data_IF_925685598238
#
_entry.id   IF_925685598238
#
_cell.length_a   1.000
_cell.length_b   1.000
_cell.length_c   1.000
_cell.angle_alpha   90.00
_cell.angle_beta   90.00
_cell.angle_gamma   90.00
#
_symmetry.space_group_name_H-M   'P 1'
#
loop_
_entity.id
_entity.type
_entity.pdbx_description
1 polymer ?
2 polymer ?
3 non-polymer ?
4 water ?
#
# COMPACT_ATOMS: atom_id res chain seq x y z
N UNK A 8 -22.56 19.38 -5.99
CA UNK A 8 -21.54 19.09 -4.94
C UNK A 8 -20.71 17.82 -5.32
N UNK A 9 -21.10 16.63 -4.85
CA UNK A 9 -20.46 15.39 -5.26
C UNK A 9 -20.93 14.96 -6.68
N UNK A 10 -22.08 15.47 -7.12
CA UNK A 10 -22.65 15.13 -8.43
C UNK A 10 -22.02 15.98 -9.53
N UNK A 11 -21.97 17.29 -9.30
CA UNK A 11 -21.40 18.26 -10.24
C UNK A 11 -20.42 19.19 -9.53
N UNK A 12 -19.18 18.72 -9.31
CA UNK A 12 -18.19 19.50 -8.54
C UNK A 12 -17.50 20.66 -9.30
N UNK A 13 -17.40 21.82 -8.64
CA UNK A 13 -16.52 22.92 -9.06
C UNK A 13 -15.19 22.79 -8.32
N UNK A 14 -14.25 23.69 -8.60
CA UNK A 14 -12.93 23.64 -7.99
C UNK A 14 -12.99 23.52 -6.48
N UNK A 15 -13.82 24.34 -5.83
CA UNK A 15 -13.87 24.37 -4.36
C UNK A 15 -14.31 23.02 -3.78
N UNK A 16 -15.29 22.39 -4.41
CA UNK A 16 -15.71 21.02 -4.03
C UNK A 16 -14.55 20.01 -4.14
N UNK A 17 -13.80 20.10 -5.23
CA UNK A 17 -12.65 19.21 -5.47
C UNK A 17 -11.54 19.45 -4.45
N UNK A 18 -11.29 20.72 -4.10
CA UNK A 18 -10.32 21.03 -3.05
C UNK A 18 -10.77 20.49 -1.71
N UNK A 19 -12.07 20.61 -1.42
CA UNK A 19 -12.66 20.10 -0.18
C UNK A 19 -12.52 18.59 -0.06
N UNK A 20 -12.74 17.92 -1.19
CA UNK A 20 -12.56 16.47 -1.27
C UNK A 20 -11.09 16.10 -1.01
N UNK A 21 -10.16 16.76 -1.69
CA UNK A 21 -8.72 16.58 -1.44
C UNK A 21 -8.35 16.70 0.03
N UNK A 22 -8.86 17.75 0.68
CA UNK A 22 -8.58 18.00 2.09
C UNK A 22 -9.20 16.95 3.02
N UNK A 23 -10.43 16.54 2.74
CA UNK A 23 -11.09 15.48 3.48
C UNK A 23 -10.28 14.17 3.42
N UNK A 24 -9.80 13.84 2.23
CA UNK A 24 -8.99 12.65 2.02
C UNK A 24 -7.64 12.76 2.73
N UNK A 25 -6.98 13.92 2.60
CA UNK A 25 -5.72 14.16 3.33
C UNK A 25 -5.88 13.94 4.84
N UNK A 26 -6.95 14.48 5.42
CA UNK A 26 -7.16 14.42 6.88
C UNK A 26 -7.43 12.96 7.35
N UNK A 27 -8.16 12.19 6.55
CA UNK A 27 -8.49 10.82 6.93
C UNK A 27 -7.28 9.91 6.70
N UNK A 28 -6.45 10.26 5.72
CA UNK A 28 -5.21 9.59 5.48
C UNK A 28 -4.25 9.75 6.66
N UNK A 29 -4.11 10.97 7.16
CA UNK A 29 -3.30 11.25 8.36
C UNK A 29 -3.81 10.41 9.54
N UNK A 30 -5.13 10.34 9.70
CA UNK A 30 -5.73 9.55 10.76
C UNK A 30 -5.50 8.04 10.60
N UNK A 31 -5.42 7.54 9.35
CA UNK A 31 -5.46 6.08 9.07
C UNK A 31 -4.12 5.40 9.01
N UNK A 32 -3.11 6.14 8.59
CA UNK A 32 -1.80 5.64 8.31
C UNK A 32 -0.78 6.26 9.27
N UNK A 33 -0.34 5.50 10.28
CA UNK A 33 0.61 5.98 11.29
C UNK A 33 1.88 6.64 10.76
N UNK A 34 2.50 6.06 9.74
CA UNK A 34 3.70 6.62 9.17
C UNK A 34 3.47 7.23 7.79
N UNK A 35 3.56 8.55 7.68
CA UNK A 35 3.34 9.25 6.42
C UNK A 35 4.60 9.34 5.63
N UNK A 36 4.48 9.70 4.35
CA UNK A 36 5.67 9.94 3.54
C UNK A 36 6.55 11.06 4.14
N UNK A 37 5.90 12.10 4.68
CA UNK A 37 6.57 13.22 5.35
C UNK A 37 7.53 12.73 6.46
N UNK A 38 6.98 11.98 7.39
CA UNK A 38 7.73 11.44 8.50
C UNK A 38 8.80 10.44 8.03
N UNK A 39 8.44 9.55 7.10
CA UNK A 39 9.44 8.63 6.51
C UNK A 39 10.64 9.35 5.87
N UNK A 40 10.39 10.36 5.04
CA UNK A 40 11.47 11.11 4.38
C UNK A 40 12.37 11.79 5.42
N UNK A 41 11.76 12.29 6.50
CA UNK A 41 12.50 12.93 7.59
C UNK A 41 13.47 11.92 8.23
N UNK A 42 12.95 10.71 8.50
CA UNK A 42 13.74 9.57 8.99
C UNK A 42 14.84 9.19 7.99
N UNK A 43 14.48 9.02 6.73
CA UNK A 43 15.43 8.51 5.73
C UNK A 43 16.56 9.44 5.38
N UNK A 44 16.41 10.74 5.63
CA UNK A 44 17.45 11.74 5.31
C UNK A 44 18.15 12.28 6.57
N UNK A 45 17.82 11.72 7.74
CA UNK A 45 18.42 12.14 9.00
C UNK A 45 17.94 13.46 9.55
N UNK A 46 16.95 14.10 8.91
CA UNK A 46 16.46 15.41 9.33
C UNK A 46 15.39 15.28 10.41
N UNK A 47 15.76 14.65 11.53
CA UNK A 47 14.83 14.45 12.63
C UNK A 47 15.54 14.15 13.96
N UNK A 48 14.86 14.43 15.06
CA UNK A 48 15.41 14.28 16.41
C UNK A 48 14.97 13.00 17.14
N UNK A 49 14.33 12.06 16.44
CA UNK A 49 14.13 10.71 16.97
C UNK A 49 15.43 9.94 16.76
N UNK A 50 15.62 8.89 17.56
CA UNK A 50 16.78 7.99 17.39
C UNK A 50 16.68 7.27 16.05
N UNK A 51 17.85 6.96 15.47
CA UNK A 51 17.88 6.34 14.15
C UNK A 51 17.26 4.95 14.20
N UNK A 52 16.68 4.52 13.05
CA UNK A 52 16.22 3.15 12.95
C UNK A 52 17.37 2.13 13.10
N UNK A 53 17.07 1.00 13.71
CA UNK A 53 17.98 -0.13 13.76
C UNK A 53 18.17 -0.73 12.36
N UNK A 54 19.43 -0.81 11.89
CA UNK A 54 19.74 -1.28 10.53
C UNK A 54 19.89 -2.80 10.50
N UNK A 55 19.08 -3.43 9.65
CA UNK A 55 19.05 -4.88 9.50
C UNK A 55 19.58 -5.18 8.13
N UNK A 56 20.76 -5.76 8.07
CA UNK A 56 21.47 -5.99 6.80
C UNK A 56 21.95 -7.43 6.63
N UNK A 57 21.78 -8.29 7.63
CA UNK A 57 22.23 -9.68 7.56
C UNK A 57 21.57 -10.46 8.66
N UNK A 58 21.88 -11.74 8.75
CA UNK A 58 21.26 -12.61 9.76
C UNK A 58 21.52 -12.13 11.17
N UNK A 59 22.76 -11.74 11.46
CA UNK A 59 23.11 -11.29 12.79
C UNK A 59 22.39 -10.00 13.21
N UNK A 60 22.29 -9.03 12.32
CA UNK A 60 21.60 -7.79 12.66
C UNK A 60 20.08 -7.98 12.77
N UNK A 61 19.52 -8.91 11.98
CA UNK A 61 18.12 -9.30 12.17
C UNK A 61 17.93 -9.77 13.58
N UNK A 62 18.77 -10.72 13.99
CA UNK A 62 18.76 -11.29 15.35
C UNK A 62 18.87 -10.21 16.42
N UNK A 63 19.85 -9.31 16.27
CA UNK A 63 20.07 -8.20 17.21
C UNK A 63 18.93 -7.20 17.26
N UNK A 64 18.27 -7.03 16.11
CA UNK A 64 17.21 -6.06 15.95
C UNK A 64 15.80 -6.55 16.18
N UNK A 65 15.53 -7.86 16.14
CA UNK A 65 14.15 -8.37 16.33
C UNK A 65 13.53 -7.85 17.64
N UNK A 66 14.39 -7.65 18.63
CA UNK A 66 14.13 -6.82 19.84
C UNK A 66 13.38 -5.49 19.61
N UNK A 67 13.73 -4.77 18.55
CA UNK A 67 13.31 -3.37 18.34
C UNK A 67 12.14 -3.15 17.36
N UNK A 68 11.55 -4.22 16.82
CA UNK A 68 10.45 -4.10 15.84
C UNK A 68 9.14 -4.77 16.29
N UNK A 69 8.02 -4.05 16.07
CA UNK A 69 6.68 -4.56 16.38
C UNK A 69 6.41 -5.78 15.50
N UNK A 70 6.54 -6.96 16.09
CA UNK A 70 6.27 -8.22 15.40
C UNK A 70 5.86 -9.24 16.46
N UNK A 71 4.58 -9.56 16.50
CA UNK A 71 4.04 -10.54 17.44
C UNK A 71 3.98 -11.91 16.80
N UNK A 72 4.45 -12.90 17.55
CA UNK A 72 4.63 -14.27 17.07
C UNK A 72 4.58 -15.24 18.25
N UNK A 73 4.45 -16.52 17.94
CA UNK A 73 4.31 -17.57 18.95
C UNK A 73 5.65 -17.78 19.67
N UNK A 74 6.72 -17.96 18.89
CA UNK A 74 8.02 -18.39 19.40
C UNK A 74 8.98 -17.22 19.64
N UNK A 80 12.75 -21.84 15.91
CA UNK A 80 13.56 -20.93 15.11
C UNK A 80 13.65 -21.40 13.65
N UNK A 81 12.93 -20.73 12.76
CA UNK A 81 12.94 -21.01 11.31
C UNK A 81 14.10 -20.27 10.64
N UNK A 82 14.36 -20.60 9.38
CA UNK A 82 15.38 -19.91 8.58
C UNK A 82 15.01 -18.44 8.32
N UNK A 83 16.03 -17.66 7.97
CA UNK A 83 15.91 -16.21 7.88
C UNK A 83 14.83 -15.76 6.87
N UNK A 84 14.84 -16.34 5.67
CA UNK A 84 13.85 -16.02 4.63
C UNK A 84 12.40 -16.20 5.13
N UNK A 85 12.15 -17.28 5.85
CA UNK A 85 10.82 -17.60 6.37
C UNK A 85 10.43 -16.60 7.46
N UNK A 86 11.39 -16.21 8.28
CA UNK A 86 11.09 -15.28 9.36
C UNK A 86 10.73 -13.91 8.80
N UNK A 87 11.47 -13.47 7.77
CA UNK A 87 11.15 -12.21 7.07
C UNK A 87 9.77 -12.28 6.44
N UNK A 88 9.47 -13.41 5.80
CA UNK A 88 8.14 -13.61 5.23
C UNK A 88 7.03 -13.55 6.29
N UNK A 89 7.24 -14.13 7.47
CA UNK A 89 6.26 -14.05 8.53
C UNK A 89 6.07 -12.63 9.01
N UNK A 90 7.17 -11.90 9.12
CA UNK A 90 7.14 -10.47 9.37
C UNK A 90 6.31 -9.69 8.36
N UNK A 91 6.49 -10.02 7.09
CA UNK A 91 5.76 -9.36 6.01
C UNK A 91 4.27 -9.64 6.16
N UNK A 92 3.89 -10.85 6.60
CA UNK A 92 2.48 -11.15 6.85
C UNK A 92 1.92 -10.34 8.00
N UNK A 93 2.70 -10.21 9.06
CA UNK A 93 2.31 -9.37 10.19
C UNK A 93 2.01 -7.93 9.73
N UNK A 94 2.97 -7.34 9.02
CA UNK A 94 2.78 -5.97 8.53
C UNK A 94 1.61 -5.87 7.51
N UNK A 95 1.55 -6.81 6.57
CA UNK A 95 0.54 -6.77 5.53
C UNK A 95 -0.88 -6.79 6.11
N UNK A 96 -1.10 -7.64 7.11
CA UNK A 96 -2.38 -7.67 7.79
C UNK A 96 -2.74 -6.33 8.43
N UNK A 97 -1.80 -5.70 9.15
CA UNK A 97 -2.05 -4.38 9.72
C UNK A 97 -2.32 -3.32 8.62
N UNK A 98 -1.54 -3.38 7.55
CA UNK A 98 -1.72 -2.47 6.40
C UNK A 98 -3.10 -2.59 5.77
N UNK A 99 -3.59 -3.81 5.60
CA UNK A 99 -4.93 -4.05 5.09
C UNK A 99 -5.97 -3.41 5.99
N UNK A 100 -5.80 -3.56 7.32
CA UNK A 100 -6.68 -2.90 8.28
C UNK A 100 -6.67 -1.35 8.11
N UNK A 101 -5.48 -0.79 8.00
CA UNK A 101 -5.31 0.65 7.79
C UNK A 101 -6.03 1.13 6.53
N UNK A 102 -5.84 0.39 5.46
CA UNK A 102 -6.41 0.75 4.14
C UNK A 102 -7.92 0.62 4.18
N UNK A 103 -8.42 -0.40 4.90
CA UNK A 103 -9.85 -0.59 5.03
C UNK A 103 -10.48 0.59 5.78
N UNK A 104 -9.85 1.04 6.87
CA UNK A 104 -10.30 2.22 7.60
C UNK A 104 -10.31 3.47 6.68
N UNK A 105 -9.24 3.65 5.94
CA UNK A 105 -9.17 4.75 4.96
C UNK A 105 -10.28 4.70 3.91
N UNK A 106 -10.50 3.53 3.32
CA UNK A 106 -11.57 3.34 2.33
C UNK A 106 -12.93 3.76 2.83
N UNK A 107 -13.24 3.45 4.09
CA UNK A 107 -14.49 3.87 4.70
C UNK A 107 -14.68 5.39 4.76
N UNK A 108 -13.59 6.14 4.76
CA UNK A 108 -13.64 7.59 4.75
C UNK A 108 -13.85 8.19 3.36
N UNK A 109 -13.77 7.38 2.29
CA UNK A 109 -13.87 7.92 0.95
C UNK A 109 -15.35 8.23 0.70
N UNK A 110 -15.71 9.51 0.46
CA UNK A 110 -17.14 9.80 0.31
C UNK A 110 -17.86 8.93 -0.72
N UNK A 111 -18.93 8.27 -0.29
CA UNK A 111 -19.73 7.40 -1.16
C UNK A 111 -19.40 5.93 -1.05
N UNK A 112 -18.21 5.59 -0.54
CA UNK A 112 -17.77 4.19 -0.53
C UNK A 112 -18.67 3.31 0.31
N UNK A 113 -18.95 3.72 1.55
CA UNK A 113 -19.78 2.89 2.46
C UNK A 113 -21.24 2.77 2.03
N UNK A 114 -21.70 3.64 1.12
CA UNK A 114 -23.05 3.54 0.54
C UNK A 114 -23.15 2.55 -0.59
N UNK A 115 -22.02 2.09 -1.13
CA UNK A 115 -22.03 1.05 -2.16
C UNK A 115 -22.53 -0.27 -1.59
N UNK A 116 -23.03 -1.12 -2.47
CA UNK A 116 -23.36 -2.53 -2.12
C UNK A 116 -22.17 -3.10 -1.35
N UNK A 117 -22.44 -3.67 -0.18
CA UNK A 117 -21.38 -4.24 0.67
C UNK A 117 -20.50 -5.25 -0.06
N UNK A 118 -21.09 -6.04 -0.97
CA UNK A 118 -20.31 -7.00 -1.76
C UNK A 118 -19.31 -6.29 -2.68
N UNK A 119 -19.68 -5.13 -3.18
CA UNK A 119 -18.79 -4.34 -4.02
C UNK A 119 -17.68 -3.65 -3.22
N UNK A 120 -17.99 -3.20 -2.02
CA UNK A 120 -16.98 -2.72 -1.07
C UNK A 120 -15.93 -3.80 -0.83
N UNK A 121 -16.37 -5.01 -0.56
CA UNK A 121 -15.45 -6.13 -0.38
C UNK A 121 -14.60 -6.37 -1.62
N UNK A 122 -15.21 -6.38 -2.82
CA UNK A 122 -14.47 -6.66 -4.04
C UNK A 122 -13.41 -5.55 -4.34
N UNK A 123 -13.78 -4.31 -4.09
CA UNK A 123 -12.85 -3.20 -4.29
C UNK A 123 -11.67 -3.35 -3.34
N UNK A 124 -11.90 -3.69 -2.08
CA UNK A 124 -10.77 -3.91 -1.15
C UNK A 124 -9.93 -5.12 -1.53
N UNK A 125 -10.60 -6.23 -1.89
CA UNK A 125 -9.89 -7.44 -2.24
C UNK A 125 -8.83 -7.20 -3.32
N UNK A 126 -9.22 -6.50 -4.38
CA UNK A 126 -8.34 -6.18 -5.47
C UNK A 126 -7.45 -4.97 -5.19
N UNK A 127 -7.94 -3.99 -4.44
CA UNK A 127 -7.22 -2.72 -4.26
C UNK A 127 -6.14 -2.76 -3.19
N UNK A 128 -6.31 -3.56 -2.13
CA UNK A 128 -5.40 -3.36 -0.99
C UNK A 128 -3.93 -3.56 -1.26
N UNK A 129 -3.58 -4.61 -1.99
CA UNK A 129 -2.17 -4.84 -2.25
C UNK A 129 -1.61 -3.81 -3.20
N UNK A 130 -2.43 -3.36 -4.16
CA UNK A 130 -1.96 -2.26 -4.99
C UNK A 130 -1.61 -1.01 -4.16
N UNK A 131 -2.42 -0.74 -3.17
CA UNK A 131 -2.16 0.38 -2.28
C UNK A 131 -0.93 0.09 -1.43
N UNK A 132 -0.81 -1.14 -0.93
CA UNK A 132 0.39 -1.49 -0.12
C UNK A 132 1.68 -1.16 -0.90
N UNK A 133 1.76 -1.59 -2.15
CA UNK A 133 2.99 -1.42 -2.94
C UNK A 133 3.21 0.04 -3.29
N UNK A 134 2.12 0.79 -3.52
CA UNK A 134 2.20 2.24 -3.73
C UNK A 134 2.80 2.95 -2.53
N UNK A 135 2.26 2.66 -1.36
CA UNK A 135 2.67 3.31 -0.14
C UNK A 135 4.01 2.78 0.40
N UNK A 136 4.37 1.56 0.04
CA UNK A 136 5.71 1.06 0.31
C UNK A 136 6.83 1.98 -0.21
N UNK A 137 6.64 2.57 -1.39
CA UNK A 137 7.59 3.50 -1.98
C UNK A 137 7.90 4.71 -1.08
N UNK A 138 6.91 5.16 -0.31
CA UNK A 138 7.08 6.24 0.64
C UNK A 138 8.10 5.90 1.70
N UNK A 139 8.27 4.61 2.02
CA UNK A 139 9.18 4.13 3.07
C UNK A 139 10.56 3.69 2.55
N UNK A 140 10.79 3.86 1.27
CA UNK A 140 11.95 3.30 0.60
C UNK A 140 12.88 4.41 0.09
N UNK A 141 14.19 4.13 0.12
CA UNK A 141 15.12 4.78 -0.80
C UNK A 141 15.72 3.68 -1.63
N UNK A 142 16.70 4.00 -2.46
CA UNK A 142 17.33 2.97 -3.29
C UNK A 142 18.12 1.92 -2.51
N UNK A 143 18.42 2.15 -1.22
CA UNK A 143 19.20 1.19 -0.42
C UNK A 143 18.42 0.37 0.57
N UNK A 144 17.15 0.70 0.83
CA UNK A 144 16.39 -0.11 1.76
C UNK A 144 15.04 0.46 2.12
N UNK A 145 14.42 -0.19 3.08
CA UNK A 145 13.05 0.14 3.49
C UNK A 145 12.88 0.32 4.99
N UNK A 146 12.13 1.34 5.38
CA UNK A 146 11.75 1.51 6.77
C UNK A 146 10.68 0.52 7.12
N UNK A 147 10.89 -0.17 8.24
CA UNK A 147 9.91 -1.11 8.79
C UNK A 147 9.54 -0.75 10.24
N UNK A 148 8.44 -1.35 10.71
CA UNK A 148 7.94 -1.19 12.07
C UNK A 148 7.81 0.27 12.47
N UNK A 149 7.09 1.03 11.66
CA UNK A 149 6.86 2.46 11.87
C UNK A 149 8.13 3.29 11.95
N UNK A 150 9.08 3.00 11.07
CA UNK A 150 10.36 3.68 11.05
C UNK A 150 11.37 3.28 12.14
N UNK A 151 11.05 2.28 12.97
CA UNK A 151 11.98 1.80 14.01
C UNK A 151 13.13 0.98 13.43
N UNK A 152 12.90 0.37 12.27
CA UNK A 152 13.86 -0.50 11.60
C UNK A 152 14.13 -0.06 10.17
N UNK A 153 15.30 -0.42 9.65
CA UNK A 153 15.65 -0.18 8.26
C UNK A 153 16.30 -1.43 7.71
N UNK A 154 15.62 -2.06 6.75
CA UNK A 154 16.05 -3.33 6.23
C UNK A 154 16.65 -3.04 4.88
N UNK A 155 17.86 -3.52 4.65
CA UNK A 155 18.58 -3.12 3.45
C UNK A 155 18.05 -3.86 2.23
N UNK A 156 18.05 -3.17 1.09
CA UNK A 156 17.68 -3.77 -0.19
C UNK A 156 18.51 -4.98 -0.56
N UNK A 157 19.83 -4.86 -0.41
CA UNK A 157 20.77 -5.99 -0.61
C UNK A 157 20.42 -7.27 0.19
N UNK A 158 20.07 -7.11 1.46
CA UNK A 158 19.73 -8.23 2.32
C UNK A 158 18.47 -8.92 1.81
N UNK A 159 17.45 -8.11 1.53
CA UNK A 159 16.15 -8.62 1.06
C UNK A 159 16.30 -9.29 -0.30
N UNK A 160 17.07 -8.67 -1.19
CA UNK A 160 17.33 -9.19 -2.56
C UNK A 160 18.00 -10.57 -2.48
N UNK A 161 18.90 -10.71 -1.50
CA UNK A 161 19.74 -11.92 -1.33
C UNK A 161 19.09 -13.11 -0.69
N UNK A 162 17.85 -13.01 -0.23
CA UNK A 162 17.18 -14.12 0.40
C UNK A 162 17.07 -15.28 -0.57
N UNK A 163 17.08 -16.52 -0.06
CA UNK A 163 17.04 -17.68 -0.96
C UNK A 163 15.78 -17.70 -1.82
N UNK A 164 15.88 -18.31 -2.99
CA UNK A 164 14.79 -18.34 -3.96
C UNK A 164 13.60 -19.12 -3.38
N UNK A 165 12.36 -18.68 -3.58
CA UNK A 165 12.02 -17.52 -4.39
C UNK A 165 11.77 -16.23 -3.55
N UNK A 166 12.22 -16.20 -2.29
CA UNK A 166 11.85 -15.13 -1.37
C UNK A 166 12.42 -13.79 -1.78
N UNK A 167 13.67 -13.79 -2.27
CA UNK A 167 14.26 -12.61 -2.86
C UNK A 167 13.44 -11.97 -3.95
N UNK A 168 12.75 -12.78 -4.74
CA UNK A 168 11.95 -12.26 -5.84
C UNK A 168 10.66 -11.54 -5.43
N UNK A 169 10.23 -11.66 -4.17
CA UNK A 169 9.17 -10.81 -3.66
C UNK A 169 9.64 -9.37 -3.52
N UNK A 170 10.96 -9.16 -3.37
CA UNK A 170 11.48 -7.90 -2.83
C UNK A 170 11.92 -6.92 -3.90
N UNK A 171 12.76 -7.40 -4.80
CA UNK A 171 13.43 -6.53 -5.73
C UNK A 171 12.49 -5.82 -6.74
N UNK A 172 11.45 -6.52 -7.26
CA UNK A 172 10.45 -5.81 -8.07
C UNK A 172 9.79 -4.63 -7.37
N UNK A 173 9.61 -4.70 -6.05
CA UNK A 173 8.99 -3.61 -5.30
C UNK A 173 9.89 -2.39 -5.24
N UNK A 174 11.17 -2.64 -4.97
CA UNK A 174 12.19 -1.57 -5.03
C UNK A 174 12.28 -0.93 -6.40
N UNK A 175 12.32 -1.74 -7.45
CA UNK A 175 12.43 -1.24 -8.84
C UNK A 175 11.26 -0.31 -9.18
N UNK A 176 10.04 -0.73 -8.82
CA UNK A 176 8.86 0.13 -8.93
C UNK A 176 9.00 1.39 -8.15
N UNK A 177 9.42 1.27 -6.89
CA UNK A 177 9.48 2.41 -5.99
C UNK A 177 10.45 3.51 -6.41
N UNK A 178 11.66 3.17 -6.87
CA UNK A 178 12.61 4.22 -7.28
C UNK A 178 12.04 5.06 -8.46
N UNK A 179 11.42 4.40 -9.44
CA UNK A 179 10.72 5.08 -10.53
C UNK A 179 9.53 5.88 -10.06
N UNK A 180 8.72 5.30 -9.17
CA UNK A 180 7.56 6.01 -8.62
C UNK A 180 7.98 7.19 -7.80
N UNK A 181 8.99 7.03 -6.97
CA UNK A 181 9.46 8.12 -6.14
C UNK A 181 10.05 9.28 -6.97
N UNK A 182 10.47 9.03 -8.19
CA UNK A 182 10.91 10.11 -9.07
C UNK A 182 9.81 11.15 -9.36
N UNK A 183 8.54 10.77 -9.21
CA UNK A 183 7.41 11.69 -9.40
C UNK A 183 7.28 12.72 -8.29
N UNK A 184 7.91 12.47 -7.14
CA UNK A 184 7.93 13.40 -6.01
C UNK A 184 6.56 13.78 -5.45
N UNK A 185 5.64 12.81 -5.35
CA UNK A 185 4.36 13.05 -4.72
C UNK A 185 4.52 13.26 -3.23
N UNK A 186 3.62 14.06 -2.64
CA UNK A 186 3.51 14.19 -1.19
C UNK A 186 2.29 13.48 -0.69
N UNK A 187 2.10 13.47 0.61
CA UNK A 187 0.96 12.81 1.25
C UNK A 187 -0.40 13.30 0.73
N UNK A 188 -0.53 14.63 0.50
CA UNK A 188 -1.76 15.20 -0.05
C UNK A 188 -2.07 14.65 -1.45
N UNK A 189 -1.07 14.45 -2.29
CA UNK A 189 -1.24 13.83 -3.60
C UNK A 189 -1.62 12.34 -3.49
N UNK A 190 -0.84 11.62 -2.67
CA UNK A 190 -1.07 10.18 -2.44
C UNK A 190 -2.43 9.85 -1.88
N UNK A 191 -2.96 10.68 -0.98
CA UNK A 191 -4.26 10.45 -0.38
C UNK A 191 -5.35 10.32 -1.46
N UNK A 192 -5.25 11.16 -2.50
CA UNK A 192 -6.23 11.10 -3.60
C UNK A 192 -5.93 9.93 -4.53
N UNK A 193 -4.66 9.70 -4.87
CA UNK A 193 -4.28 8.65 -5.77
C UNK A 193 -4.71 7.27 -5.25
N UNK A 194 -4.51 7.06 -3.97
CA UNK A 194 -4.90 5.76 -3.39
C UNK A 194 -6.44 5.59 -3.38
N UNK A 195 -7.20 6.67 -3.14
CA UNK A 195 -8.64 6.64 -3.31
C UNK A 195 -9.07 6.28 -4.74
N UNK A 196 -8.43 6.89 -5.73
CA UNK A 196 -8.64 6.54 -7.15
C UNK A 196 -8.46 5.03 -7.44
N UNK A 197 -7.39 4.45 -6.95
CA UNK A 197 -7.13 3.04 -7.10
C UNK A 197 -8.23 2.19 -6.49
N UNK A 198 -8.65 2.53 -5.27
CA UNK A 198 -9.70 1.75 -4.60
C UNK A 198 -10.97 1.76 -5.43
N UNK A 199 -11.34 2.92 -5.98
CA UNK A 199 -12.60 3.07 -6.71
C UNK A 199 -12.43 2.73 -8.22
N UNK A 200 -11.89 1.55 -8.53
CA UNK A 200 -11.63 1.11 -9.88
C UNK A 200 -12.83 0.29 -10.32
N UNK A 201 -13.54 0.79 -11.32
CA UNK A 201 -14.78 0.19 -11.80
C UNK A 201 -14.60 -1.06 -12.64
N UNK A 202 -13.36 -1.42 -12.96
CA UNK A 202 -13.11 -2.64 -13.72
C UNK A 202 -12.70 -3.85 -12.92
N UNK A 203 -12.82 -3.83 -11.58
CA UNK A 203 -12.45 -5.02 -10.84
C UNK A 203 -13.37 -6.20 -11.25
N UNK A 204 -12.81 -7.40 -11.34
CA UNK A 204 -13.65 -8.57 -11.61
C UNK A 204 -14.79 -8.74 -10.60
N UNK A 205 -15.97 -9.07 -11.10
CA UNK A 205 -17.08 -9.42 -10.26
C UNK A 205 -17.82 -8.29 -9.55
N UNK A 206 -17.59 -7.03 -9.94
CA UNK A 206 -18.38 -5.95 -9.39
C UNK A 206 -19.83 -6.12 -9.91
N UNK A 207 -20.77 -5.91 -9.00
CA UNK A 207 -22.22 -6.00 -9.26
C UNK A 207 -22.77 -4.73 -9.92
N UNK A 208 -22.35 -3.56 -9.44
CA UNK A 208 -22.88 -2.28 -9.93
C UNK A 208 -21.78 -1.24 -10.12
N UNK A 209 -21.26 -1.21 -11.34
CA UNK A 209 -20.12 -0.40 -11.70
C UNK A 209 -20.41 1.10 -11.64
N UNK A 210 -21.62 1.51 -11.96
CA UNK A 210 -21.91 2.95 -12.19
C UNK A 210 -21.63 3.89 -11.01
N UNK A 211 -22.14 3.58 -9.80
CA UNK A 211 -21.82 4.44 -8.66
C UNK A 211 -20.33 4.43 -8.25
N UNK A 212 -19.62 3.34 -8.55
CA UNK A 212 -18.14 3.27 -8.35
C UNK A 212 -17.46 4.21 -9.33
N UNK A 213 -17.82 4.11 -10.61
CA UNK A 213 -17.26 5.03 -11.60
C UNK A 213 -17.61 6.51 -11.34
N UNK A 214 -18.81 6.78 -10.77
CA UNK A 214 -19.24 8.15 -10.41
C UNK A 214 -18.24 8.71 -9.41
N UNK A 215 -17.93 7.92 -8.38
CA UNK A 215 -17.03 8.34 -7.30
C UNK A 215 -15.62 8.53 -7.90
N UNK A 216 -15.19 7.59 -8.74
CA UNK A 216 -13.84 7.66 -9.31
C UNK A 216 -13.66 8.89 -10.20
N UNK A 217 -14.69 9.22 -11.00
CA UNK A 217 -14.68 10.45 -11.81
C UNK A 217 -14.31 11.66 -10.96
N UNK A 218 -15.02 11.86 -9.88
CA UNK A 218 -14.77 12.97 -8.93
C UNK A 218 -13.39 12.94 -8.33
N UNK A 219 -12.96 11.74 -7.92
CA UNK A 219 -11.60 11.56 -7.38
C UNK A 219 -10.53 11.90 -8.40
N UNK A 220 -10.71 11.46 -9.64
CA UNK A 220 -9.75 11.76 -10.69
C UNK A 220 -9.67 13.26 -10.98
N UNK A 221 -10.82 13.94 -11.00
CA UNK A 221 -10.83 15.39 -11.15
C UNK A 221 -10.14 16.07 -9.98
N UNK A 222 -10.39 15.56 -8.78
CA UNK A 222 -9.72 16.08 -7.59
C UNK A 222 -8.21 15.87 -7.62
N UNK A 223 -7.78 14.68 -8.05
CA UNK A 223 -6.36 14.38 -8.21
C UNK A 223 -5.72 15.33 -9.24
N UNK A 224 -6.34 15.49 -10.40
CA UNK A 224 -5.80 16.36 -11.42
C UNK A 224 -5.59 17.81 -10.92
N UNK A 225 -6.57 18.36 -10.25
CA UNK A 225 -6.47 19.72 -9.70
C UNK A 225 -5.35 19.82 -8.64
N UNK A 226 -5.32 18.83 -7.76
CA UNK A 226 -4.30 18.75 -6.71
C UNK A 226 -2.91 18.75 -7.32
N UNK A 227 -2.71 17.99 -8.39
CA UNK A 227 -1.40 17.90 -9.04
C UNK A 227 -1.01 19.21 -9.77
N UNK A 228 -1.98 19.82 -10.44
CA UNK A 228 -1.78 21.13 -11.05
C UNK A 228 -1.42 22.19 -10.00
N UNK A 229 -2.09 22.20 -8.87
CA UNK A 229 -1.84 23.20 -7.84
C UNK A 229 -0.58 22.93 -7.06
N UNK A 230 -0.44 21.71 -6.58
CA UNK A 230 0.67 21.35 -5.71
C UNK A 230 2.00 21.15 -6.45
N UNK A 231 1.94 20.90 -7.77
CA UNK A 231 3.11 20.67 -8.63
C UNK A 231 2.97 21.44 -9.93
N UNK A 232 2.84 22.79 -9.84
CA UNK A 232 2.58 23.62 -11.03
C UNK A 232 3.67 23.50 -12.10
N UNK A 233 4.90 23.32 -11.65
CA UNK A 233 6.03 23.09 -12.52
C UNK A 233 5.96 21.69 -13.18
N UNK A 234 5.42 20.71 -12.46
CA UNK A 234 5.44 19.33 -12.97
C UNK A 234 4.31 19.11 -13.96
N UNK A 235 4.56 19.49 -15.21
CA UNK A 235 3.58 19.26 -16.26
C UNK A 235 3.31 17.74 -16.51
N UNK A 236 2.08 17.42 -16.92
CA UNK A 236 1.54 16.03 -17.15
C UNK A 236 1.85 15.02 -16.01
N UNK A 237 1.95 15.48 -14.77
CA UNK A 237 2.19 14.56 -13.65
C UNK A 237 0.97 13.64 -13.43
N UNK A 238 -0.23 14.20 -13.60
CA UNK A 238 -1.50 13.42 -13.68
C UNK A 238 -1.41 12.24 -14.65
N UNK A 239 -1.01 12.48 -15.89
CA UNK A 239 -0.84 11.38 -16.87
C UNK A 239 0.20 10.25 -16.56
N UNK A 240 1.39 10.62 -16.09
CA UNK A 240 2.42 9.61 -15.74
C UNK A 240 1.91 8.74 -14.59
N UNK A 241 1.31 9.42 -13.63
CA UNK A 241 0.72 8.78 -12.46
C UNK A 241 -0.35 7.76 -12.84
N UNK A 242 -1.29 8.12 -13.72
CA UNK A 242 -2.28 7.16 -14.20
C UNK A 242 -1.69 5.91 -14.82
N UNK A 243 -0.57 6.04 -15.53
CA UNK A 243 0.12 4.87 -16.12
C UNK A 243 0.70 3.89 -15.03
N UNK A 244 1.05 4.43 -13.87
CA UNK A 244 1.53 3.59 -12.73
C UNK A 244 0.44 2.62 -12.22
N UNK A 245 -0.83 2.95 -12.42
CA UNK A 245 -1.94 2.07 -11.98
C UNK A 245 -1.91 0.74 -12.68
N UNK A 246 -1.55 0.70 -13.97
CA UNK A 246 -1.37 -0.59 -14.66
C UNK A 246 -0.09 -1.30 -14.23
N UNK A 247 0.96 -0.55 -13.93
CA UNK A 247 2.21 -1.15 -13.41
C UNK A 247 1.97 -1.91 -12.09
N UNK A 248 1.14 -1.33 -11.24
CA UNK A 248 0.81 -1.95 -9.97
C UNK A 248 0.14 -3.29 -10.17
N UNK A 249 -0.70 -3.42 -11.21
CA UNK A 249 -1.37 -4.70 -11.45
C UNK A 249 -0.38 -5.79 -11.84
N UNK A 250 0.69 -5.40 -12.55
CA UNK A 250 1.75 -6.34 -12.93
C UNK A 250 2.53 -6.82 -11.71
N UNK A 251 2.77 -5.92 -10.75
CA UNK A 251 3.45 -6.30 -9.53
C UNK A 251 2.59 -7.36 -8.83
N UNK A 252 1.28 -7.12 -8.73
CA UNK A 252 0.39 -8.11 -8.14
C UNK A 252 0.45 -9.43 -8.88
N UNK A 253 0.35 -9.40 -10.20
CA UNK A 253 0.40 -10.64 -10.96
C UNK A 253 1.61 -11.49 -10.63
N UNK A 254 2.78 -10.86 -10.64
CA UNK A 254 4.04 -11.54 -10.35
C UNK A 254 4.07 -12.05 -8.92
N UNK A 255 3.57 -11.22 -8.01
CA UNK A 255 3.55 -11.55 -6.59
C UNK A 255 2.68 -12.79 -6.32
N UNK A 256 1.46 -12.80 -6.87
CA UNK A 256 0.56 -13.93 -6.72
C UNK A 256 1.20 -15.22 -7.26
N UNK A 257 1.87 -15.14 -8.40
CA UNK A 257 2.58 -16.34 -8.96
C UNK A 257 3.61 -16.88 -7.95
N UNK A 258 4.38 -15.97 -7.32
CA UNK A 258 5.34 -16.41 -6.32
C UNK A 258 4.70 -16.98 -5.08
N UNK A 259 3.60 -16.39 -4.62
CA UNK A 259 2.85 -16.98 -3.53
C UNK A 259 2.37 -18.40 -3.85
N UNK A 260 1.89 -18.61 -5.06
CA UNK A 260 1.48 -19.92 -5.52
C UNK A 260 2.60 -20.97 -5.49
N UNK A 261 3.83 -20.54 -5.82
CA UNK A 261 5.03 -21.38 -5.69
C UNK A 261 5.27 -21.77 -4.24
N UNK A 262 5.31 -20.75 -3.37
CA UNK A 262 5.51 -20.90 -1.92
C UNK A 262 4.51 -21.85 -1.32
N UNK A 263 3.24 -21.68 -1.67
CA UNK A 263 2.18 -22.54 -1.17
C UNK A 263 2.52 -24.03 -1.39
N UNK A 264 3.07 -24.35 -2.55
CA UNK A 264 3.44 -25.73 -2.88
C UNK A 264 4.80 -26.16 -2.32
N UNK A 265 5.81 -25.30 -2.42
CA UNK A 265 7.20 -25.71 -2.09
C UNK A 265 7.57 -25.56 -0.61
N UNK A 266 6.75 -24.85 0.17
CA UNK A 266 6.99 -24.61 1.59
C UNK A 266 5.74 -25.05 2.41
N UNK A 267 5.70 -26.32 2.81
CA UNK A 267 4.50 -26.96 3.39
C UNK A 267 4.11 -26.47 4.80
N UNK A 268 5.10 -26.10 5.63
CA UNK A 268 4.83 -25.62 6.99
C UNK A 268 4.14 -24.25 7.00
N UNK A 269 4.36 -23.47 5.94
CA UNK A 269 3.84 -22.12 5.83
C UNK A 269 2.38 -22.10 5.46
N UNK A 270 1.67 -21.13 6.00
CA UNK A 270 0.30 -20.88 5.60
C UNK A 270 0.05 -19.40 5.80
N UNK A 271 -0.75 -18.83 4.92
CA UNK A 271 -1.07 -17.41 5.03
C UNK A 271 -2.05 -17.15 6.15
N UNK A 272 -1.90 -15.99 6.78
CA UNK A 272 -2.91 -15.44 7.69
C UNK A 272 -4.29 -15.51 7.05
N UNK A 273 -5.33 -15.81 7.85
CA UNK A 273 -6.69 -15.98 7.31
C UNK A 273 -7.21 -14.80 6.49
N UNK A 274 -6.98 -13.58 6.96
CA UNK A 274 -7.26 -12.38 6.16
C UNK A 274 -6.61 -12.40 4.79
N UNK A 275 -5.33 -12.77 4.71
CA UNK A 275 -4.63 -12.74 3.44
C UNK A 275 -5.11 -13.90 2.57
N UNK A 276 -5.42 -15.07 3.16
CA UNK A 276 -6.05 -16.16 2.35
C UNK A 276 -7.35 -15.74 1.69
N UNK A 277 -8.15 -15.03 2.46
CA UNK A 277 -9.42 -14.50 2.02
C UNK A 277 -9.26 -13.53 0.84
N UNK A 278 -8.29 -12.63 0.95
CA UNK A 278 -7.99 -11.70 -0.14
C UNK A 278 -7.58 -12.45 -1.43
N UNK A 279 -6.69 -13.43 -1.31
CA UNK A 279 -6.14 -14.14 -2.45
C UNK A 279 -7.08 -15.22 -3.01
N UNK A 280 -8.03 -15.69 -2.20
CA UNK A 280 -8.96 -16.75 -2.65
C UNK A 280 -9.79 -16.29 -3.85
N UNK A 281 -9.63 -16.96 -4.99
CA UNK A 281 -10.34 -16.60 -6.24
C UNK A 281 -10.09 -15.16 -6.69
N UNK A 282 -8.88 -14.68 -6.45
CA UNK A 282 -8.49 -13.36 -6.94
C UNK A 282 -8.19 -13.60 -8.40
N UNK A 283 -8.90 -12.89 -9.29
CA UNK A 283 -8.78 -13.05 -10.74
C UNK A 283 -9.16 -14.51 -11.14
N UNK B 3 -16.01 -13.91 2.46
CA UNK B 3 -15.01 -12.89 2.95
C UNK B 3 -15.33 -12.43 4.38
N UNK B 4 -15.32 -13.37 5.32
CA UNK B 4 -15.68 -13.11 6.72
C UNK B 4 -14.94 -11.96 7.39
N UNK B 5 -13.61 -11.98 7.30
CA UNK B 5 -12.81 -11.01 8.04
C UNK B 5 -12.95 -9.63 7.40
N UNK B 6 -12.96 -9.55 6.07
CA UNK B 6 -13.13 -8.25 5.41
C UNK B 6 -14.47 -7.62 5.75
N UNK B 7 -15.55 -8.41 5.74
CA UNK B 7 -16.87 -7.93 6.19
C UNK B 7 -16.78 -7.37 7.61
N UNK B 8 -16.20 -8.15 8.52
CA UNK B 8 -16.01 -7.73 9.91
C UNK B 8 -15.24 -6.42 10.02
N UNK B 9 -14.15 -6.30 9.26
CA UNK B 9 -13.37 -5.06 9.24
C UNK B 9 -14.19 -3.88 8.72
N UNK B 10 -14.99 -4.09 7.68
CA UNK B 10 -15.87 -3.04 7.15
C UNK B 10 -16.95 -2.61 8.14
N UNK B 11 -17.48 -3.55 8.92
CA UNK B 11 -18.47 -3.26 9.97
C UNK B 11 -17.84 -2.50 11.12
N UNK B 12 -16.71 -3.00 11.62
CA UNK B 12 -15.80 -2.35 12.60
C UNK B 12 -15.09 -3.43 13.42
#
# INVERSE_FOLDING_TARGET
AEISSDIDQLNPESADLRALAKHLYDSYIKSFPLTKAKARAILTGKTTDKSPFVIYDMNSLMMGEDKIKFKHITPLQEQSKEVAIRIFQGCQFRSVEAVQEITEYAKSIPGFVNLDLNDQVTLLKYGVHEIIYTMLASLMNKDGVLISEGQGFMTREFLKSLRKPFGDFMEPKFEFAVKFNALELDDSDLAIFIAVIILSGDRPGLLNVKPIEDIQDNLLQALELQLKLNHPESSQLFAKLLQKMTDLRQIVTEHVQLLQVIKKTETDMSLHPLLQEIYKDLY
ERHKILHRLLQEGSPS
#
